data_IF_761163474731
#
_entry.id   IF_761163474731
#
_cell.length_a   1.000
_cell.length_b   1.000
_cell.length_c   1.000
_cell.angle_alpha   90.00
_cell.angle_beta   90.00
_cell.angle_gamma   90.00
#
_symmetry.space_group_name_H-M   'P 1'
#
loop_
_entity.id
_entity.type
_entity.pdbx_description
1 polymer ?
#
# COMPACT_ATOMS: atom_id res chain seq x y z
N UNK A 1 -15.38 6.52 23.71
CA UNK A 1 -15.11 5.46 24.68
C UNK A 1 -14.08 5.95 26.02
N UNK A 2 -12.80 6.15 25.34
CA UNK A 2 -11.66 6.23 26.33
C UNK A 2 -11.69 7.97 26.54
N UNK A 3 -11.70 8.75 26.14
CA UNK A 3 -12.27 9.81 26.82
C UNK A 3 -13.29 10.03 27.64
N UNK A 4 -14.69 9.25 27.62
CA UNK A 4 -15.16 9.59 28.74
C UNK A 4 -15.15 8.53 29.73
N UNK A 5 -14.57 7.53 30.24
CA UNK A 5 -13.67 6.36 30.75
C UNK A 5 -12.78 7.19 31.57
N UNK A 6 -11.82 8.31 31.43
CA UNK A 6 -11.02 8.72 31.84
C UNK A 6 -11.59 10.46 32.54
N UNK A 7 -12.61 10.87 31.99
CA UNK A 7 -13.39 12.02 32.56
C UNK A 7 -14.26 11.71 33.60
N UNK A 8 -14.55 10.40 33.57
CA UNK A 8 -15.28 9.27 34.80
C UNK A 8 -14.75 9.28 36.01
N UNK A 9 -13.79 8.57 35.51
CA UNK A 9 -12.45 8.43 36.75
C UNK A 9 -11.65 9.99 37.58
N UNK A 10 -11.59 10.83 36.51
CA UNK A 10 -11.21 11.79 37.28
C UNK A 10 -12.30 12.36 38.29
N UNK A 11 -13.25 12.64 37.63
CA UNK A 11 -14.69 12.85 38.20
C UNK A 11 -14.68 12.16 39.93
N UNK A 12 -14.80 11.15 39.90
CA UNK A 12 -15.12 10.40 41.23
C UNK A 12 -14.00 10.40 41.90
N UNK A 13 -12.45 11.44 41.46
CA UNK A 13 -11.45 11.63 42.21
C UNK A 13 -10.34 10.31 41.95
N UNK A 14 -10.66 9.18 41.33
CA UNK A 14 -9.43 8.32 41.10
C UNK A 14 -8.08 8.90 40.18
N UNK A 15 -7.62 10.28 40.42
CA UNK A 15 -6.96 10.99 39.32
C UNK A 15 -5.23 9.44 39.01
N UNK A 16 -5.29 8.76 39.94
CA UNK A 16 -4.21 7.71 39.11
C UNK A 16 -4.33 6.79 38.48
N UNK A 17 -5.70 6.16 38.82
CA UNK A 17 -5.92 5.08 37.77
C UNK A 17 -6.73 5.73 36.70
N UNK A 18 -7.03 7.11 36.23
CA UNK A 18 -7.06 7.89 35.00
C UNK A 18 -6.04 8.32 34.48
N UNK A 19 -4.85 8.91 35.27
CA UNK A 19 -3.51 8.85 34.63
C UNK A 19 -2.72 7.16 34.05
N UNK A 20 -2.95 6.38 34.51
CA UNK A 20 -2.18 5.05 33.97
C UNK A 20 -3.59 4.80 33.16
N UNK A 21 -4.85 4.75 33.19
CA UNK A 21 -4.97 4.46 31.84
C UNK A 21 -4.96 5.44 30.56
N UNK A 22 -4.48 6.43 30.76
CA UNK A 22 -4.24 7.58 29.77
C UNK A 22 -2.70 7.34 28.86
N UNK A 23 -1.88 6.78 29.43
CA UNK A 23 -0.54 6.61 29.41
C UNK A 23 -0.54 5.13 28.89
N UNK A 24 -1.33 3.80 29.73
CA UNK A 24 -0.96 2.77 28.60
C UNK A 24 -1.95 3.07 27.33
N UNK A 25 -2.90 3.51 27.10
CA UNK A 25 -3.58 4.07 26.05
C UNK A 25 -2.69 4.98 24.82
N UNK A 26 -1.80 5.93 25.26
CA UNK A 26 -1.21 6.55 24.46
C UNK A 26 0.24 5.39 23.84
N UNK A 27 0.30 4.78 24.88
CA UNK A 27 1.37 3.64 24.14
C UNK A 27 1.39 2.74 23.16
N UNK A 28 -0.22 2.08 23.70
CA UNK A 28 -1.24 1.71 22.39
C UNK A 28 -1.09 2.58 21.03
N UNK A 29 -1.83 3.76 21.10
CA UNK A 29 -1.71 4.26 20.10
C UNK A 29 -0.74 4.86 19.01
N UNK A 30 0.37 5.17 19.70
CA UNK A 30 1.95 5.20 19.27
C UNK A 30 2.56 3.66 18.41
N UNK A 31 1.65 2.85 18.97
CA UNK A 31 2.42 1.11 18.40
C UNK A 31 1.97 1.07 17.68
N UNK A 32 0.21 1.19 17.41
CA UNK A 32 -0.51 1.19 15.85
C UNK A 32 -0.22 1.88 15.35
N UNK A 33 0.17 3.37 15.07
CA UNK A 33 0.47 4.50 14.46
C UNK A 33 1.87 4.21 13.63
N UNK A 34 2.80 3.30 14.76
CA UNK A 34 4.58 3.27 14.04
C UNK A 34 3.92 1.81 13.36
N UNK A 35 3.23 0.75 13.28
CA UNK A 35 2.95 -0.35 12.68
C UNK A 35 1.98 0.11 11.45
N UNK A 36 1.34 0.63 11.50
CA UNK A 36 0.66 1.20 10.19
C UNK A 36 1.74 2.39 9.24
N UNK A 37 2.57 2.89 9.87
CA UNK A 37 3.46 3.78 9.02
C UNK A 37 4.79 2.77 8.26
N UNK A 38 4.85 1.78 8.79
CA UNK A 38 6.01 0.47 8.13
C UNK A 38 5.41 -0.20 7.56
N UNK A 39 3.85 -0.28 7.42
CA UNK A 39 2.98 -0.36 6.05
C UNK A 39 2.86 0.13 5.31
N UNK A 40 2.73 1.64 5.51
CA UNK A 40 3.01 2.40 4.68
C UNK A 40 4.29 2.41 3.62
N UNK A 41 5.29 2.23 4.10
CA UNK A 41 6.99 2.62 3.81
C UNK A 41 7.19 1.12 2.45
N UNK A 42 6.42 0.04 3.05
CA UNK A 42 6.65 -1.19 1.59
C UNK A 42 5.90 -0.75 0.71
N UNK A 43 4.77 -0.10 0.90
CA UNK A 43 4.53 0.22 -0.40
C UNK A 43 5.07 1.81 -1.36
N UNK A 44 5.58 2.32 -0.84
CA UNK A 44 6.73 2.98 -1.14
C UNK A 44 7.73 2.96 -2.22
N UNK A 45 8.38 1.50 -1.35
CA UNK A 45 9.54 0.93 -2.47
C UNK A 45 9.08 0.43 -3.69
N UNK A 46 7.71 -0.25 -3.75
CA UNK A 46 6.78 -0.63 -5.18
C UNK A 46 6.38 0.32 -5.96
N UNK A 47 6.36 1.95 -5.35
CA UNK A 47 6.41 3.02 -6.35
C UNK A 47 7.07 3.70 -6.93
N UNK A 48 8.82 3.61 -6.34
CA UNK A 48 9.67 3.46 -6.68
C UNK A 48 10.23 2.91 -7.89
N UNK A 49 9.77 1.91 -7.88
CA UNK A 49 9.92 0.64 -9.60
C UNK A 49 9.72 1.64 -10.48
N UNK A 50 8.79 2.27 -11.17
CA UNK A 50 8.07 2.45 -12.14
C UNK A 50 8.83 4.05 -12.31
N UNK A 51 8.70 4.42 -13.59
CA UNK A 51 9.77 5.46 -13.88
C UNK A 51 8.57 6.38 -13.96
N UNK A 52 9.32 7.84 -13.44
CA UNK A 52 8.37 8.79 -13.86
C UNK A 52 8.31 9.50 -15.67
N UNK A 53 9.38 9.45 -16.13
CA UNK A 53 9.43 9.49 -17.62
C UNK A 53 9.62 8.52 -18.46
N UNK A 54 9.03 8.76 -19.47
CA UNK A 54 9.36 8.16 -20.80
C UNK A 54 9.97 8.94 -21.98
N UNK A 55 10.82 8.05 -23.10
CA UNK A 55 11.32 9.03 -23.83
C UNK A 55 10.28 8.58 -25.59
N UNK A 56 9.80 9.27 -25.87
CA UNK A 56 8.63 8.67 -26.82
C UNK A 56 9.00 9.21 -28.15
N UNK A 57 9.28 8.17 -28.97
CA UNK A 57 9.61 8.82 -30.76
C UNK A 57 7.82 9.22 -31.29
N UNK A 58 8.05 10.34 -31.68
CA UNK A 58 7.03 11.31 -32.33
C UNK A 58 7.41 11.85 -33.48
N UNK A 59 6.88 11.74 -34.55
CA UNK A 59 7.46 12.18 -35.34
C UNK A 59 8.66 11.93 -36.28
N UNK A 60 9.47 11.08 -35.72
CA UNK A 60 10.67 11.30 -35.83
C UNK A 60 11.78 11.77 -35.28
N UNK A 61 11.37 12.10 -33.90
CA UNK A 61 12.19 13.12 -33.08
C UNK A 61 12.00 12.46 -31.38
N UNK A 62 12.79 11.71 -30.80
CA UNK A 62 12.72 11.94 -29.75
C UNK A 62 11.79 12.75 -28.55
N UNK A 63 11.11 12.66 -27.77
CA UNK A 63 10.41 13.67 -26.48
C UNK A 63 10.47 13.32 -25.56
N UNK A 64 11.05 13.33 -23.93
CA UNK A 64 10.98 12.72 -22.61
C UNK A 64 9.90 13.58 -22.01
N UNK A 65 8.84 12.65 -22.22
CA UNK A 65 7.56 13.30 -21.18
C UNK A 65 7.19 12.46 -19.77
N UNK A 66 6.34 12.92 -19.06
CA UNK A 66 6.06 11.93 -18.07
C UNK A 66 5.08 11.05 -18.30
N UNK A 67 5.27 9.60 -17.73
CA UNK A 67 4.89 8.38 -18.11
C UNK A 67 3.47 8.11 -17.90
N UNK A 68 2.64 8.99 -17.41
CA UNK A 68 1.24 9.87 -17.23
C UNK A 68 0.75 10.21 -18.41
N UNK A 69 1.69 10.58 -19.18
CA UNK A 69 0.95 11.41 -20.57
C UNK A 69 1.56 10.89 -21.86
N UNK A 70 1.91 9.34 -21.54
CA UNK A 70 2.09 8.77 -23.12
C UNK A 70 0.89 7.37 -23.18
N UNK A 71 0.07 7.61 -24.37
CA UNK A 71 -0.81 7.14 -24.96
C UNK A 71 -0.55 5.91 -25.48
N UNK A 72 -1.71 4.84 -25.28
CA UNK A 72 -1.43 3.19 -26.20
C UNK A 72 -1.22 3.54 -27.29
N UNK A 73 -0.27 2.39 -27.94
CA UNK A 73 0.02 2.50 -29.72
C UNK A 73 1.62 3.63 -29.97
N UNK A 74 1.89 4.84 -29.09
CA UNK A 74 3.09 5.37 -29.34
C UNK A 74 4.51 4.76 -29.31
N UNK A 75 5.23 4.92 -29.43
CA UNK A 75 6.67 4.45 -29.64
C UNK A 75 7.72 4.75 -28.19
N UNK A 76 8.24 3.99 -27.46
CA UNK A 76 8.67 4.63 -26.41
C UNK A 76 10.48 3.39 -26.86
N UNK A 77 10.94 4.81 -26.74
CA UNK A 77 12.03 4.39 -26.53
C UNK A 77 13.15 3.91 -25.55
N UNK A 78 13.74 3.44 -25.17
CA UNK A 78 14.52 2.38 -24.24
C UNK A 78 15.74 1.75 -24.49
N UNK A 79 16.97 2.40 -23.72
CA UNK A 79 18.14 2.52 -23.54
C UNK A 79 18.66 1.57 -22.68
N UNK A 80 20.22 0.69 -23.43
CA UNK A 80 20.95 0.09 -22.04
C UNK A 80 20.75 0.74 -21.22
N UNK A 81 20.61 -0.26 -19.60
CA UNK A 81 20.16 0.39 -18.42
C UNK A 81 19.30 1.43 -17.77
N UNK A 82 18.39 1.31 -18.86
CA UNK A 82 17.11 2.38 -18.72
C UNK A 82 16.16 1.20 -17.85
N UNK A 83 15.02 1.70 -17.33
CA UNK A 83 13.80 0.93 -17.09
C UNK A 83 12.91 0.90 -18.07
N UNK A 84 12.21 0.27 -18.07
CA UNK A 84 11.18 0.22 -19.53
C UNK A 84 9.77 0.67 -18.52
N UNK A 85 9.43 2.28 -19.17
CA UNK A 85 8.43 2.68 -18.44
C UNK A 85 7.18 2.49 -18.88
N UNK A 86 6.30 2.13 -19.65
CA UNK A 86 5.23 1.08 -19.52
C UNK A 86 5.21 -0.47 -20.27
N UNK A 87 3.81 -1.43 -20.03
CA UNK A 87 4.01 -2.13 -20.51
C UNK A 87 3.70 -2.04 -21.73
N UNK A 88 4.26 -2.54 -22.86
CA UNK A 88 4.48 -2.94 -24.66
C UNK A 88 4.90 -4.09 -25.13
N UNK A 89 4.76 -3.78 -26.40
CA UNK A 89 5.29 -5.00 -27.32
C UNK A 89 6.83 -4.43 -28.38
N UNK A 90 7.59 -5.44 -27.74
CA UNK A 90 8.80 -4.66 -28.84
C UNK A 90 8.72 -4.62 -30.47
N UNK A 91 8.86 -3.29 -31.05
CA UNK A 91 8.53 -3.31 -32.21
C UNK A 91 10.20 -3.46 -33.21
N UNK A 92 11.24 -3.05 -32.70
CA UNK A 92 12.42 -2.69 -33.31
C UNK A 92 13.43 -3.38 -32.10
N UNK A 93 14.61 -3.58 -32.63
CA UNK A 93 15.78 -4.16 -31.43
C UNK A 93 15.69 -5.32 -31.30
N UNK A 94 16.97 -5.51 -30.18
CA UNK A 94 16.81 -7.21 -29.45
C UNK A 94 17.52 -6.51 -28.28
N UNK A 95 17.39 -7.34 -26.98
CA UNK A 95 18.49 -7.00 -25.91
C UNK A 95 17.78 -7.93 -24.31
N UNK A 96 18.43 -8.13 -23.71
CA UNK A 96 18.18 -8.67 -22.89
C UNK A 96 17.49 -8.10 -21.45
N UNK A 97 16.42 -8.00 -20.99
CA UNK A 97 15.95 -7.67 -20.15
C UNK A 97 15.34 -8.64 -19.13
N UNK A 98 16.15 -7.75 -17.56
CA UNK A 98 15.90 -8.23 -16.49
C UNK A 98 14.12 -8.00 -15.61
N UNK A 99 13.72 -9.35 -15.37
CA UNK A 99 12.16 -8.77 -14.99
C UNK A 99 12.12 -9.09 -13.62
N UNK A 100 13.54 -9.52 -13.11
CA UNK A 100 13.76 -9.86 -10.99
C UNK A 100 12.85 -8.58 -10.55
N UNK A 101 12.62 -7.53 -10.71
CA UNK A 101 11.59 -6.95 -9.71
C UNK A 101 10.13 -6.95 -9.65
N UNK A 102 9.78 -7.46 -10.87
CA UNK A 102 8.43 -8.07 -10.86
C UNK A 102 8.26 -9.65 -10.74
N UNK A 103 9.33 -10.48 -11.54
CA UNK A 103 8.57 -11.68 -11.16
C UNK A 103 9.85 -12.22 -10.18
N UNK A 104 10.94 -11.67 -9.52
CA UNK A 104 11.34 -12.72 -9.11
C UNK A 104 12.18 -13.75 -9.27
N UNK A 105 12.65 -13.81 -10.76
CA UNK A 105 13.31 -14.42 -11.37
C UNK A 105 14.82 -13.58 -11.93
N UNK A 106 16.29 -14.27 -11.75
CA UNK A 106 17.22 -13.48 -11.37
C UNK A 106 17.67 -13.88 -13.18
N UNK A 107 17.56 -14.41 -13.96
CA UNK A 107 17.61 -14.46 -15.29
C UNK A 107 17.32 -13.54 -16.13
N UNK A 108 18.31 -12.56 -16.59
CA UNK A 108 17.59 -11.98 -17.63
C UNK A 108 16.55 -12.82 -19.00
N UNK A 109 15.70 -12.26 -19.44
CA UNK A 109 15.37 -12.67 -20.71
C UNK A 109 15.29 -12.04 -21.87
N UNK A 110 16.18 -12.74 -22.93
CA UNK A 110 16.20 -11.81 -24.40
C UNK A 110 14.75 -11.63 -25.03
N UNK A 111 14.63 -10.68 -25.34
CA UNK A 111 13.34 -9.94 -26.32
C UNK A 111 13.70 -9.38 -27.47
N UNK A 112 13.17 -9.70 -28.58
CA UNK A 112 13.11 -9.63 -29.64
C UNK A 112 11.79 -8.78 -30.40
N UNK A 113 11.70 -8.51 -31.35
CA UNK A 113 10.25 -7.47 -31.98
C UNK A 113 9.58 -8.69 -32.06
N UNK A 114 8.32 -8.21 -31.54
CA UNK A 114 7.46 -8.97 -31.19
C UNK A 114 6.95 -9.87 -29.82
N UNK A 115 8.17 -9.53 -28.79
CA UNK A 115 7.73 -10.07 -27.60
C UNK A 115 7.40 -8.64 -26.66
N UNK A 116 6.31 -9.35 -25.74
CA UNK A 116 5.73 -8.28 -24.70
C UNK A 116 7.37 -8.21 -23.41
N UNK A 117 7.01 -6.58 -23.15
CA UNK A 117 7.90 -6.38 -22.21
C UNK A 117 6.93 -5.77 -21.28
N UNK A 118 7.36 -5.61 -20.01
CA UNK A 118 6.98 -5.28 -18.40
C UNK A 118 7.25 -3.47 -17.82
N UNK A 119 6.42 -2.88 -17.19
CA UNK A 119 7.13 -1.57 -16.91
C UNK A 119 7.82 -1.90 -15.78
N UNK A 120 9.06 -1.48 -15.40
CA UNK A 120 9.59 -1.18 -13.81
C UNK A 120 10.43 -2.77 -14.89
N UNK A 121 10.73 -3.33 -15.43
CA UNK A 121 11.85 -4.22 -16.27
C UNK A 121 13.20 -3.14 -16.50
N UNK A 122 14.28 -3.82 -16.20
CA UNK A 122 15.64 -3.21 -16.19
C UNK A 122 15.74 -4.04 -18.03
N UNK A 123 16.35 -2.80 -18.79
CA UNK A 123 16.60 -3.42 -20.04
C UNK A 123 18.15 -2.80 -19.75
N UNK A 124 19.31 -4.41 -20.28
CA UNK A 124 20.48 -4.37 -19.74
C UNK A 124 21.48 -4.05 -21.28
N UNK A 125 21.28 -4.80 -21.92
CA UNK A 125 22.56 -4.77 -23.06
C UNK A 125 22.08 -3.64 -24.32
N UNK A 126 21.14 -4.36 -24.70
CA UNK A 126 20.28 -3.59 -26.06
C UNK A 126 19.43 -2.01 -26.26
N UNK A 127 19.40 -1.52 -27.53
CA UNK A 127 18.51 -0.71 -27.89
C UNK A 127 16.97 -1.40 -28.26
N UNK A 128 15.75 -0.95 -27.29
CA UNK A 128 14.39 -1.51 -28.10
C UNK A 128 13.25 -0.21 -28.21
N UNK A 129 13.04 -0.15 -29.34
CA UNK A 129 11.59 0.26 -29.66
C UNK A 129 10.29 -0.40 -28.95
N UNK A 130 9.54 -0.07 -28.21
CA UNK A 130 8.24 -0.59 -27.59
C UNK A 130 7.19 0.19 -27.81
N UNK A 131 6.45 -0.44 -28.65
CA UNK A 131 4.91 0.10 -28.83
C UNK A 131 4.06 0.09 -27.28
N UNK A 132 3.69 0.95 -26.82
CA UNK A 132 2.88 1.04 -25.53
C UNK A 132 1.17 0.30 -25.87
N UNK A 133 1.12 -0.70 -24.98
CA UNK A 133 0.05 -1.77 -24.68
C UNK A 133 -1.11 -1.44 -23.83
N UNK A 134 -0.55 -0.43 -22.52
CA UNK A 134 -1.21 -0.07 -21.74
C UNK A 134 -0.87 1.41 -21.24
N UNK A 135 -1.76 2.12 -20.30
CA UNK A 135 -1.52 2.96 -19.91
C UNK A 135 -0.67 2.84 -18.51
N UNK A 136 0.22 3.94 -17.92
CA UNK A 136 0.89 3.78 -16.66
C UNK A 136 -0.48 3.42 -15.46
N UNK A 137 -1.51 4.27 -15.72
CA UNK A 137 -2.73 3.78 -14.56
C UNK A 137 -2.92 2.31 -14.70
N UNK A 138 -3.04 1.23 -15.75
CA UNK A 138 -3.24 -0.03 -16.07
C UNK A 138 -2.41 -0.89 -16.65
N UNK A 139 -0.96 -0.50 -16.19
CA UNK A 139 0.40 -1.29 -16.13
C UNK A 139 -0.03 -2.49 -15.88
N UNK A 140 1.02 -3.99 -15.43
CA UNK A 140 1.16 -5.24 -14.91
C UNK A 140 1.33 -4.49 -13.06
N UNK A 141 2.27 -4.00 -13.13
CA UNK A 141 2.80 -3.27 -12.21
C UNK A 141 1.84 -2.94 -11.33
N UNK A 142 1.15 -1.60 -12.04
CA UNK A 142 0.02 -1.02 -11.17
C UNK A 142 -1.13 -1.97 -11.05
N UNK A 143 -1.17 -3.03 -11.60
CA UNK A 143 -2.11 -4.28 -11.13
C UNK A 143 -2.06 -4.64 -10.12
N UNK A 144 -0.54 -5.13 -9.72
CA UNK A 144 -0.06 -6.00 -8.27
C UNK A 144 0.13 -4.87 -7.43
N UNK A 145 0.39 -3.53 -7.37
CA UNK A 145 0.58 -2.48 -6.53
C UNK A 145 -1.35 -2.74 -6.08
N UNK A 146 -2.16 -2.54 -6.89
CA UNK A 146 -4.05 -2.67 -6.30
C UNK A 146 -4.03 -3.65 -5.58
N UNK A 147 -3.56 -4.79 -6.11
CA UNK A 147 -3.97 -6.14 -5.56
C UNK A 147 -3.80 -6.11 -4.12
N UNK A 148 -2.03 -5.53 -3.96
CA UNK A 148 -1.18 -5.65 -2.80
C UNK A 148 -2.01 -4.51 -1.88
N UNK A 149 -2.67 -3.94 -2.19
CA UNK A 149 -3.26 -2.65 -1.41
C UNK A 149 -4.59 -2.65 -1.45
N UNK A 150 -4.69 -3.97 -1.93
CA UNK A 150 -6.36 -4.31 -1.51
C UNK A 150 -6.45 -5.71 -0.49
N UNK A 151 -5.04 -5.97 -0.54
CA UNK A 151 -5.28 -7.24 0.34
C UNK A 151 -4.56 -6.30 2.05
N UNK A 152 -3.97 -5.38 2.05
CA UNK A 152 -3.82 -4.37 2.99
C UNK A 152 -5.06 -4.12 3.66
N UNK A 153 -5.93 -3.61 3.05
CA UNK A 153 -6.90 -2.43 2.81
C UNK A 153 -8.17 -3.48 3.74
N UNK A 154 -7.85 -4.83 3.50
CA UNK A 154 -8.53 -5.54 5.08
C UNK A 154 -7.97 -5.95 6.02
N UNK A 155 -8.77 -5.26 7.14
CA UNK A 155 -8.94 -5.17 8.29
C UNK A 155 -8.32 -6.84 8.77
N UNK A 156 -7.34 -6.80 10.04
CA UNK A 156 -6.45 -7.92 10.40
C UNK A 156 -7.39 -9.03 10.87
N UNK A 157 -7.25 -10.46 10.79
CA UNK A 157 -8.02 -11.59 11.71
C UNK A 157 -8.09 -11.17 13.15
N UNK A 158 -6.98 -10.50 13.64
CA UNK A 158 -6.67 -9.96 14.83
C UNK A 158 -7.69 -8.76 15.24
N UNK A 159 -7.62 -7.94 14.47
CA UNK A 159 -8.46 -6.59 14.40
C UNK A 159 -10.22 -7.06 14.80
N UNK A 160 -10.42 -7.63 13.34
CA UNK A 160 -11.79 -8.44 13.45
C UNK A 160 -12.37 -8.88 14.94
N UNK A 161 -11.10 -9.37 15.32
CA UNK A 161 -11.53 -10.49 16.58
C UNK A 161 -11.61 -9.17 17.52
N UNK A 162 -10.83 -8.66 17.98
CA UNK A 162 -11.07 -7.43 18.96
C UNK A 162 -12.20 -6.60 18.78
N UNK A 163 -12.63 -6.03 17.79
CA UNK A 163 -14.01 -5.42 17.30
C UNK A 163 -15.35 -6.21 17.92
N UNK A 164 -15.19 -7.63 17.46
CA UNK A 164 -16.18 -8.69 17.94
C UNK A 164 -16.36 -8.90 19.50
N UNK A 165 -14.80 -9.04 19.87
CA UNK A 165 -15.07 -9.17 21.55
C UNK A 165 -15.56 -7.82 22.18
N UNK A 166 -14.81 -6.88 21.90
CA UNK A 166 -15.56 -5.21 22.35
C UNK A 166 -16.89 -5.14 22.19
N UNK A 167 -17.65 -5.28 21.20
CA UNK A 167 -19.06 -5.36 20.66
C UNK A 167 -19.85 -6.15 22.10
N UNK A 168 -19.24 -7.31 22.46
CA UNK A 168 -20.07 -8.18 23.73
C UNK A 168 -19.44 -7.42 24.83
N UNK A 169 -18.26 -7.65 25.11
CA UNK A 169 -17.73 -7.15 26.32
C UNK A 169 -18.16 -5.82 27.17
N UNK A 170 -17.98 -5.15 25.92
CA UNK A 170 -18.44 -3.33 26.52
C UNK A 170 -20.08 -3.33 27.09
N UNK A 171 -20.66 -3.55 26.45
CA UNK A 171 -22.12 -3.31 26.67
C UNK A 171 -22.80 -4.23 28.29
N UNK A 172 -21.95 -5.65 28.13
CA UNK A 172 -21.65 -6.80 29.40
C UNK A 172 -21.24 -5.57 30.58
N UNK A 173 -20.34 -5.58 30.63
CA UNK A 173 -19.49 -4.58 31.84
C UNK A 173 -20.28 -3.22 32.22
N UNK A 174 -21.16 -2.68 31.10
CA UNK A 174 -21.78 -1.46 31.57
C UNK A 174 -23.10 -1.76 32.36
N UNK A 175 -23.93 -3.11 31.81
CA UNK A 175 -25.24 -2.98 32.45
C UNK A 175 -24.75 -4.04 33.98
N UNK A 176 -23.41 -5.06 34.19
CA UNK A 176 -23.04 -5.35 35.57
C UNK A 176 -22.95 -3.83 36.33
N UNK A 177 -21.86 -2.59 35.91
CA UNK A 177 -21.43 -1.70 36.56
C UNK A 177 -22.65 -1.02 36.93
N UNK A 178 -24.10 -0.61 35.84
CA UNK A 178 -25.26 -0.36 36.41
C UNK A 178 -26.50 -0.84 37.44
N UNK A 179 -26.82 -2.11 37.54
CA UNK A 179 -26.78 -3.56 38.35
C UNK A 179 -25.76 -2.91 39.66
N UNK A 180 -24.58 -3.09 39.49
CA UNK A 180 -23.68 -2.90 40.61
C UNK A 180 -24.13 -1.30 41.46
N UNK A 181 -24.29 -0.73 40.73
CA UNK A 181 -24.81 0.75 41.38
C UNK A 181 -25.94 1.08 41.63
N UNK A 182 -26.94 0.35 41.55
CA UNK A 182 -28.64 0.43 41.72
C UNK A 182 -28.75 -0.66 42.34
N UNK A 183 -28.35 -1.96 42.86
CA UNK A 183 -29.25 -2.64 43.47
C UNK A 183 -28.51 -2.62 44.87
N UNK A 184 -27.60 -2.10 45.41
CA UNK A 184 -27.30 -1.96 47.07
C UNK A 184 -28.35 -0.93 47.67
N UNK A 185 -28.49 -0.11 47.20
CA UNK A 185 -29.39 0.95 47.50
C UNK A 185 -31.15 0.52 47.02
N UNK A 186 -31.31 0.27 46.41
CA UNK A 186 -32.97 -0.51 46.61
C UNK A 186 -33.08 -2.04 47.15
N UNK A 187 -32.35 -2.07 47.87
CA UNK A 187 -32.11 -3.70 48.88
C UNK A 187 -32.21 -2.94 50.37
N UNK A 188 -31.64 -2.38 50.52
CA UNK A 188 -30.90 -1.17 51.78
C UNK A 188 -31.61 -0.17 52.23
N UNK A 189 -32.02 0.04 51.26
CA UNK A 189 -33.94 1.07 51.12
C UNK A 189 -34.84 0.45 51.90
#
# INVERSE_FOLDING_TARGET
LMGTAIIAATGIGYFVEAATLAVLFSIAELLEDYAMDRARDSLRELMELSPDEATVLRDGEEVTVPAEEVDVGETVVVRPGDKIPLDGTVIDGESAVDQSPITGESVPVDKTAGDEVYAGAINEEGYLEVEVTSTAGDSTLSRIIEMVQGAQAKKTESEQFVDRFSGYYTPLVVVLAILTAAIPPLVIA
#
